data_IF_920842456935
#
_entry.id   IF_920842456935
#
_cell.length_a   1.000
_cell.length_b   1.000
_cell.length_c   1.000
_cell.angle_alpha   90.00
_cell.angle_beta   90.00
_cell.angle_gamma   90.00
#
_symmetry.space_group_name_H-M   'P 1'
#
loop_
_entity.id
_entity.type
_entity.pdbx_description
1 polymer ?
#
# COMPACT_ATOMS: atom_id res chain seq x y z
N UNK A 1 15.64 8.01 -16.04
CA UNK A 1 14.60 7.65 -15.61
C UNK A 1 14.61 8.33 -13.81
N UNK A 2 13.30 9.21 -13.69
CA UNK A 2 13.34 9.86 -12.50
C UNK A 2 12.41 8.96 -11.87
N UNK A 3 12.53 9.30 -10.25
CA UNK A 3 11.78 8.80 -8.76
C UNK A 3 11.33 10.03 -7.94
N UNK A 4 10.83 9.32 -6.82
CA UNK A 4 10.46 10.50 -5.75
C UNK A 4 10.65 10.34 -4.67
N UNK A 5 11.54 10.99 -4.07
CA UNK A 5 12.01 10.33 -2.49
C UNK A 5 11.87 10.71 -1.25
N UNK A 6 11.27 10.24 -0.42
CA UNK A 6 10.40 10.54 0.79
C UNK A 6 11.10 10.27 2.15
N UNK A 7 11.90 10.86 2.65
CA UNK A 7 12.78 10.21 3.93
C UNK A 7 11.94 10.65 5.37
N UNK A 8 11.81 9.84 5.60
CA UNK A 8 11.26 10.04 7.46
C UNK A 8 12.31 9.57 8.46
N UNK A 9 12.46 10.71 9.23
CA UNK A 9 13.77 10.82 9.99
C UNK A 9 12.88 9.82 11.60
N UNK A 10 13.33 9.64 13.04
CA UNK A 10 13.60 9.36 13.87
C UNK A 10 12.49 10.39 14.46
N UNK A 11 11.66 9.99 15.38
CA UNK A 11 10.95 10.82 15.96
C UNK A 11 12.34 11.74 16.99
N UNK A 12 11.82 12.93 16.98
CA UNK A 12 12.80 13.30 18.44
C UNK A 12 11.52 13.92 19.46
N UNK A 13 12.24 13.21 20.73
CA UNK A 13 11.37 14.01 22.03
C UNK A 13 12.08 15.34 22.33
N UNK A 14 10.80 16.33 22.18
CA UNK A 14 11.25 17.62 22.56
C UNK A 14 10.58 17.54 24.24
N UNK A 15 10.90 18.01 24.95
CA UNK A 15 10.26 18.61 26.13
C UNK A 15 9.65 20.27 26.10
N UNK A 16 8.90 20.45 25.91
CA UNK A 16 8.34 21.90 25.66
C UNK A 16 7.56 22.06 26.96
N UNK A 17 7.46 22.93 28.21
CA UNK A 17 6.40 23.70 29.27
C UNK A 17 6.04 22.45 29.52
N UNK A 18 7.08 21.38 29.61
CA UNK A 18 6.11 19.98 30.72
C UNK A 18 5.37 19.06 29.96
N UNK A 19 5.60 18.91 29.01
CA UNK A 19 4.64 18.26 28.24
C UNK A 19 5.82 17.52 27.21
N UNK A 20 5.95 16.37 27.10
CA UNK A 20 6.53 15.56 26.26
C UNK A 20 5.89 15.76 24.79
N UNK A 21 6.25 16.36 23.65
CA UNK A 21 6.10 16.51 22.52
C UNK A 21 7.34 15.36 21.35
N UNK A 22 6.93 14.81 20.57
CA UNK A 22 7.09 14.27 19.67
C UNK A 22 7.25 14.94 18.30
N UNK A 23 8.55 15.07 17.74
CA UNK A 23 8.43 15.99 16.54
C UNK A 23 8.38 14.77 15.39
N UNK A 24 8.42 14.64 14.12
CA UNK A 24 8.52 14.26 13.33
C UNK A 24 8.99 14.86 12.14
N UNK A 25 10.04 14.61 11.51
CA UNK A 25 10.72 15.62 10.54
C UNK A 25 10.48 14.52 9.26
N UNK A 26 10.59 15.21 7.79
CA UNK A 26 9.86 14.29 6.91
C UNK A 26 10.82 15.15 5.53
N UNK A 27 11.93 14.61 4.85
CA UNK A 27 11.78 15.45 3.98
C UNK A 27 11.34 14.70 2.65
N UNK A 28 11.54 15.25 1.40
CA UNK A 28 10.73 15.05 -0.32
C UNK A 28 11.45 15.43 -1.12
N UNK A 29 11.31 14.91 -1.99
CA UNK A 29 12.32 14.91 -3.03
C UNK A 29 11.55 14.55 -4.71
N UNK A 30 11.33 15.37 -5.96
CA UNK A 30 11.02 15.03 -6.81
C UNK A 30 12.04 14.81 -8.01
N UNK A 31 11.73 14.19 -8.69
CA UNK A 31 12.79 14.18 -10.16
C UNK A 31 14.08 13.44 -9.96
N UNK A 32 14.68 12.83 -9.13
CA UNK A 32 16.00 12.75 -8.69
C UNK A 32 16.04 10.82 -9.85
N UNK A 33 17.13 10.83 -10.38
CA UNK A 33 17.57 10.26 -10.99
C UNK A 33 18.30 8.73 -10.10
N UNK A 34 18.08 7.79 -11.37
CA UNK A 34 18.77 6.43 -10.15
C UNK A 34 19.89 6.32 -9.48
N UNK A 35 21.03 7.13 -10.05
CA UNK A 35 22.45 6.97 -9.47
C UNK A 35 22.00 8.12 -8.04
N UNK A 36 21.36 9.13 -7.86
CA UNK A 36 21.08 10.34 -7.22
C UNK A 36 20.42 9.39 -5.64
N UNK A 37 19.50 8.76 -6.06
CA UNK A 37 18.74 7.88 -5.32
C UNK A 37 19.66 7.15 -4.48
N UNK A 38 20.35 6.07 -5.27
CA UNK A 38 21.49 5.65 -4.84
C UNK A 38 22.57 6.47 -4.01
N UNK A 39 22.96 7.32 -4.18
CA UNK A 39 24.18 7.75 -3.28
C UNK A 39 23.20 8.68 -2.09
N UNK A 40 22.25 9.41 -1.92
CA UNK A 40 21.27 9.59 -1.11
C UNK A 40 20.97 7.78 0.01
N UNK A 41 20.62 6.98 0.02
CA UNK A 41 20.52 5.88 0.31
C UNK A 41 22.13 5.49 1.16
N UNK A 42 23.25 5.88 -0.34
CA UNK A 42 24.57 5.65 0.90
C UNK A 42 24.89 6.55 1.95
N UNK A 43 24.60 7.20 1.30
CA UNK A 43 25.18 9.00 2.19
C UNK A 43 24.10 8.84 3.60
N UNK A 44 23.12 8.14 3.44
CA UNK A 44 22.05 7.95 5.11
C UNK A 44 22.46 6.95 6.21
N UNK A 45 22.81 5.61 5.50
CA UNK A 45 23.60 4.58 5.92
C UNK A 45 25.28 4.95 6.85
N UNK A 46 25.86 5.37 5.89
CA UNK A 46 27.44 6.40 6.43
C UNK A 46 26.60 7.80 7.16
N UNK A 47 25.87 7.92 7.43
CA UNK A 47 25.56 9.01 8.51
C UNK A 47 24.90 8.17 9.92
N UNK A 48 24.88 6.68 9.82
CA UNK A 48 24.65 5.51 11.12
C UNK A 48 23.28 5.69 11.56
N UNK A 49 22.36 5.94 9.56
CA UNK A 49 20.77 5.33 10.18
C UNK A 49 21.02 4.12 9.77
N UNK A 50 20.11 3.30 10.18
CA UNK A 50 19.47 1.98 9.67
C UNK A 50 17.66 1.98 9.02
N UNK A 51 18.39 1.48 7.66
CA UNK A 51 17.20 1.97 7.16
C UNK A 51 15.97 1.22 6.54
N UNK A 52 14.74 0.93 7.03
CA UNK A 52 13.55 0.90 5.90
C UNK A 52 13.17 1.14 4.68
N UNK A 53 13.58 0.60 3.60
CA UNK A 53 13.43 1.06 2.49
C UNK A 53 11.83 0.38 1.86
N UNK A 54 10.62 1.29 1.55
CA UNK A 54 9.29 0.99 1.03
C UNK A 54 9.09 1.58 -0.39
N UNK A 55 8.76 0.84 -1.61
CA UNK A 55 8.89 1.37 -3.24
C UNK A 55 7.38 1.36 -3.27
N UNK A 56 6.97 2.46 -3.56
CA UNK A 56 5.18 2.87 -4.05
C UNK A 56 5.44 3.66 -5.93
N UNK A 57 5.06 2.35 -6.96
CA UNK A 57 5.26 2.53 -8.10
C UNK A 57 4.07 3.65 -8.12
N UNK A 58 4.26 4.49 -8.91
CA UNK A 58 3.26 5.15 -9.41
C UNK A 58 1.77 4.15 -9.65
N UNK A 59 0.52 4.82 -9.76
CA UNK A 59 -0.66 3.54 -10.23
C UNK A 59 -1.04 4.09 -11.66
N UNK A 60 -0.76 5.63 -12.00
CA UNK A 60 -0.93 5.98 -13.25
C UNK A 60 0.74 6.58 -13.84
N UNK A 61 0.90 6.59 -15.14
CA UNK A 61 2.05 6.91 -15.78
C UNK A 61 2.11 9.04 -15.74
N UNK A 62 3.15 9.23 -16.32
CA UNK A 62 2.89 10.50 -16.74
C UNK A 62 2.06 10.83 -17.87
N UNK A 63 1.52 10.40 -19.26
CA UNK A 63 0.49 10.09 -20.01
C UNK A 63 -1.11 9.79 -19.57
N UNK A 64 -1.16 9.36 -18.05
CA UNK A 64 -2.33 9.50 -17.41
C UNK A 64 -2.86 7.54 -17.65
N UNK A 65 -1.90 6.78 -18.41
CA UNK A 65 -2.30 5.21 -18.17
C UNK A 65 -2.03 4.37 -17.15
N UNK A 66 -3.07 3.48 -16.76
CA UNK A 66 -2.74 2.96 -15.67
C UNK A 66 -2.02 1.62 -15.41
N UNK A 67 -0.81 1.83 -14.75
CA UNK A 67 0.07 1.30 -14.79
C UNK A 67 -0.30 -0.15 -14.64
N UNK A 68 0.26 -1.38 -15.34
CA UNK A 68 0.10 -2.96 -15.20
C UNK A 68 0.54 -3.80 -14.18
N UNK A 69 -0.33 -4.11 -13.17
CA UNK A 69 0.82 -4.47 -11.71
C UNK A 69 1.13 -5.73 -11.83
N UNK A 70 0.69 -6.36 -13.42
CA UNK A 70 1.32 -8.26 -13.51
C UNK A 70 2.77 -7.51 -14.22
N UNK A 71 2.96 -6.41 -15.40
CA UNK A 71 4.15 -6.17 -15.87
C UNK A 71 5.61 -5.81 -14.89
N UNK A 72 4.87 -5.27 -13.61
CA UNK A 72 6.16 -5.00 -12.74
C UNK A 72 5.86 -6.06 -11.86
N UNK A 73 5.31 -7.01 -12.13
CA UNK A 73 5.13 -8.08 -11.19
C UNK A 73 6.93 -9.22 -12.19
N UNK A 74 6.75 -9.07 -13.24
CA UNK A 74 7.56 -9.88 -14.42
C UNK A 74 8.99 -9.20 -13.84
N UNK A 75 9.09 -7.89 -13.75
CA UNK A 75 10.14 -7.58 -13.91
C UNK A 75 10.92 -7.89 -12.61
N UNK A 76 9.86 -7.81 -11.88
CA UNK A 76 10.61 -8.15 -10.34
C UNK A 76 11.35 -9.70 -10.89
N UNK A 77 10.37 -10.79 -11.13
CA UNK A 77 10.56 -12.24 -11.27
C UNK A 77 12.02 -12.22 -12.27
N UNK A 78 12.29 -11.53 -13.16
CA UNK A 78 13.61 -11.44 -14.15
C UNK A 78 14.63 -10.78 -13.20
N UNK A 79 14.46 -10.02 -12.46
CA UNK A 79 15.39 -9.80 -11.55
C UNK A 79 15.95 -10.61 -10.39
N UNK A 80 15.21 -11.30 -10.19
CA UNK A 80 15.21 -12.59 -8.95
C UNK A 80 14.52 -11.77 -8.27
N UNK A 81 14.13 -10.55 -7.90
CA UNK A 81 13.46 -10.11 -6.67
C UNK A 81 12.63 -10.95 -6.08
N UNK A 82 12.32 -11.58 -4.50
CA UNK A 82 11.18 -12.26 -4.32
C UNK A 82 10.76 -11.01 -3.55
N UNK A 83 9.27 -11.00 -3.72
CA UNK A 83 7.72 -10.51 -3.45
C UNK A 83 6.50 -10.83 -2.78
N UNK A 84 6.25 -10.05 -2.56
CA UNK A 84 4.32 -10.72 -2.46
C UNK A 84 3.62 -9.69 -2.32
N UNK A 85 2.91 -9.78 -3.62
CA UNK A 85 1.49 -9.08 -4.11
C UNK A 85 0.00 -9.38 -3.42
N UNK A 86 -0.35 -8.27 -3.06
CA UNK A 86 -1.85 -8.62 -2.15
C UNK A 86 -2.84 -7.40 -3.08
N UNK A 87 -4.16 -8.18 -3.22
CA UNK A 87 -5.06 -7.76 -4.07
C UNK A 87 -5.65 -6.64 -3.00
N UNK A 88 -5.83 -5.17 -3.40
CA UNK A 88 -7.06 -4.34 -2.82
C UNK A 88 -8.06 -3.80 -3.60
N UNK A 89 -9.14 -3.92 -2.99
CA UNK A 89 -10.73 -3.62 -3.05
C UNK A 89 -10.81 -2.01 -2.21
N UNK A 90 -11.22 -1.39 -3.03
CA UNK A 90 -11.65 0.18 -2.90
C UNK A 90 -13.59 -0.48 -2.87
N UNK A 91 -14.38 -1.38 -2.30
CA UNK A 91 -15.49 -1.37 -2.43
C UNK A 91 -16.25 -0.84 -0.94
N UNK A 92 -17.25 -0.16 -1.08
CA UNK A 92 -18.50 0.42 -0.07
C UNK A 92 -19.54 0.51 -0.61
N UNK A 93 -20.39 0.13 -0.09
CA UNK A 93 -21.98 0.04 -0.37
C UNK A 93 -22.76 -0.08 0.26
N UNK A 94 -23.80 -0.53 0.33
CA UNK A 94 -25.11 -1.14 1.29
C UNK A 94 -24.89 -2.85 1.24
N UNK A 95 -25.67 -3.42 2.19
CA UNK A 95 -24.88 -4.70 2.53
C UNK A 95 -25.47 -5.62 1.25
N UNK A 96 -26.40 -5.66 0.07
CA UNK A 96 -26.71 -6.52 -0.85
C UNK A 96 -25.60 -6.66 -1.80
N UNK A 97 -25.29 -4.76 -2.20
CA UNK A 97 -24.01 -5.03 -2.75
C UNK A 97 -22.62 -5.46 -2.26
N UNK A 98 -22.31 -5.48 -1.19
CA UNK A 98 -21.26 -6.35 -0.10
C UNK A 98 -21.56 -7.56 -0.32
N UNK A 99 -22.08 -8.35 0.15
CA UNK A 99 -23.48 -10.02 -0.19
C UNK A 99 -22.79 -10.26 -1.41
N UNK A 100 -22.61 -9.46 -2.81
CA UNK A 100 -22.45 -10.10 -4.29
C UNK A 100 -20.41 -9.99 -4.03
N UNK A 101 -20.07 -9.12 -3.57
CA UNK A 101 -18.52 -8.79 -3.65
C UNK A 101 -18.10 -9.88 -2.77
N UNK A 102 -18.50 -10.73 -1.99
CA UNK A 102 -17.90 -11.15 -0.62
C UNK A 102 -17.98 -12.71 -1.38
N UNK A 103 -19.56 -12.82 -1.88
CA UNK A 103 -19.57 -14.21 -2.67
C UNK A 103 -18.47 -14.91 -3.88
N UNK A 104 -17.92 -13.59 -4.49
CA UNK A 104 -16.89 -13.15 -5.61
C UNK A 104 -15.62 -14.31 -5.22
N UNK A 105 -14.89 -13.38 -4.19
CA UNK A 105 -14.24 -13.45 -3.21
C UNK A 105 -14.13 -14.69 -2.91
N UNK A 106 -14.80 -15.48 -2.23
CA UNK A 106 -15.13 -16.60 -1.55
C UNK A 106 -15.02 -18.07 -2.79
N UNK A 107 -15.82 -17.72 -3.66
CA UNK A 107 -15.92 -18.86 -5.04
C UNK A 107 -14.34 -18.68 -5.32
N UNK A 108 -13.72 -17.90 -5.35
CA UNK A 108 -11.91 -17.56 -5.84
C UNK A 108 -11.24 -18.74 -4.71
N UNK A 109 -11.88 -19.34 -3.30
CA UNK A 109 -11.18 -19.77 -2.34
C UNK A 109 -10.23 -18.68 -1.49
N UNK A 110 -10.43 -16.79 -1.45
CA UNK A 110 -9.65 -16.39 -0.68
C UNK A 110 -11.03 -15.95 0.47
N UNK A 111 -10.30 -15.79 1.45
CA UNK A 111 -10.49 -15.12 2.96
C UNK A 111 -10.90 -13.97 2.40
N UNK A 112 -12.25 -12.83 3.23
CA UNK A 112 -12.39 -11.86 3.44
C UNK A 112 -12.91 -11.51 4.65
N UNK A 113 -12.96 -9.82 4.83
CA UNK A 113 -12.93 -9.32 6.08
C UNK A 113 -14.39 -8.21 5.44
N UNK A 114 -15.38 -8.06 6.23
CA UNK A 114 -16.77 -6.90 6.33
C UNK A 114 -16.51 -6.30 7.59
N UNK A 115 -16.32 -4.32 7.27
CA UNK A 115 -16.27 -3.99 7.96
C UNK A 115 -17.43 -2.76 7.63
N UNK A 116 -18.42 -2.37 8.86
CA UNK A 116 -19.41 -1.71 8.91
C UNK A 116 -19.57 -0.33 9.45
N UNK A 117 -19.98 0.69 8.86
CA UNK A 117 -19.80 1.93 9.50
C UNK A 117 -21.09 2.23 9.80
N UNK A 118 -21.90 2.45 10.84
CA UNK A 118 -23.20 2.40 11.14
C UNK A 118 -23.17 4.26 11.89
N UNK A 119 -24.10 4.86 11.06
CA UNK A 119 -24.53 6.23 11.56
C UNK A 119 -25.81 6.20 12.66
N UNK A 120 -25.49 6.86 13.65
CA UNK A 120 -26.41 6.81 14.44
C UNK A 120 -26.58 8.07 15.37
N UNK A 121 -27.26 8.65 14.91
CA UNK A 121 -28.05 10.05 15.42
C UNK A 121 -29.39 10.15 14.99
N UNK A 122 -29.85 11.31 15.98
CA UNK A 122 -31.47 11.27 15.89
C UNK A 122 -32.52 11.46 14.59
N UNK A 123 -31.44 11.88 13.35
CA UNK A 123 -32.33 11.79 12.25
C UNK A 123 -31.80 10.80 11.98
N UNK A 124 -31.65 9.98 12.04
CA UNK A 124 -31.04 8.43 11.81
C UNK A 124 -31.71 7.17 12.06
N UNK A 125 -32.41 6.50 11.26
CA UNK A 125 -33.49 5.05 11.48
C UNK A 125 -32.51 4.22 11.93
N UNK A 126 -31.19 4.11 12.03
CA UNK A 126 -30.07 3.24 12.96
C UNK A 126 -29.94 3.06 13.91
N UNK A 127 -29.76 1.57 14.56
CA UNK A 127 -29.86 1.69 15.79
C UNK A 127 -28.99 0.75 15.73
N UNK A 128 -28.25 1.49 16.70
CA UNK A 128 -27.37 -0.47 17.40
C UNK A 128 -27.74 -1.22 18.39
N UNK A 129 -29.06 -1.39 18.79
CA UNK A 129 -29.79 -2.12 19.45
C UNK A 129 -30.87 -3.11 18.74
N UNK A 130 -30.80 -2.57 17.68
CA UNK A 130 -31.73 -3.14 16.64
C UNK A 130 -30.91 -3.57 15.22
N UNK A 131 -30.42 -4.98 14.77
CA UNK A 131 -29.33 -5.62 14.16
C UNK A 131 -30.31 -5.26 12.84
N UNK A 132 -31.59 -5.61 12.92
CA UNK A 132 -32.14 -4.92 11.50
C UNK A 132 -32.36 -3.35 10.61
N UNK A 133 -31.72 -2.56 11.63
CA UNK A 133 -31.50 -0.73 11.12
C UNK A 133 -30.36 -1.28 10.28
N UNK A 134 -29.36 -1.73 10.73
CA UNK A 134 -27.88 -1.78 10.32
C UNK A 134 -28.08 -2.21 8.58
N UNK A 135 -29.25 -2.76 7.71
CA UNK A 135 -29.24 -2.59 6.90
C UNK A 135 -29.45 -1.29 5.67
N UNK A 136 -29.97 -0.18 6.73
CA UNK A 136 -30.28 1.27 6.19
C UNK A 136 -28.88 1.53 5.13
N UNK A 137 -29.61 1.87 3.94
CA UNK A 137 -28.39 2.41 2.71
C UNK A 137 -28.06 3.47 2.78
N UNK A 138 -28.79 4.38 3.59
CA UNK A 138 -28.48 6.01 3.58
C UNK A 138 -27.33 5.56 4.97
N UNK A 139 -27.97 5.19 6.03
CA UNK A 139 -27.04 5.84 7.37
C UNK A 139 -26.13 4.94 7.95
N UNK A 140 -25.98 3.32 7.12
CA UNK A 140 -25.39 1.68 7.17
C UNK A 140 -24.21 1.90 6.04
N UNK A 141 -22.93 1.94 5.95
CA UNK A 141 -22.21 1.48 4.98
C UNK A 141 -20.97 0.78 5.05
N UNK A 142 -21.63 -0.23 4.80
CA UNK A 142 -20.22 -1.80 4.11
C UNK A 142 -18.82 -1.45 3.79
N UNK A 143 -18.25 -2.38 3.70
CA UNK A 143 -16.71 -2.25 2.92
C UNK A 143 -16.34 -3.45 3.12
N UNK A 144 -15.56 -4.17 1.37
CA UNK A 144 -15.13 -6.11 2.20
C UNK A 144 -14.06 -5.28 1.69
N UNK A 145 -13.03 -5.83 2.29
CA UNK A 145 -11.49 -6.33 2.57
C UNK A 145 -11.32 -7.54 2.18
N UNK A 146 -10.88 -7.91 0.74
CA UNK A 146 -10.28 -9.40 0.68
C UNK A 146 -9.18 -9.79 1.17
N UNK A 147 -8.62 -10.64 1.75
CA UNK A 147 -7.23 -11.38 2.50
C UNK A 147 -6.52 -12.26 1.16
N UNK A 148 -6.31 -11.76 0.03
CA UNK A 148 -5.67 -12.12 -1.45
C UNK A 148 -4.34 -11.81 -1.31
N UNK A 149 -3.74 -12.70 -0.99
CA UNK A 149 -2.14 -12.04 -1.15
C UNK A 149 -1.24 -13.27 -1.08
N UNK A 150 -0.57 -13.21 -2.31
CA UNK A 150 0.26 -14.13 -2.78
C UNK A 150 2.21 -13.85 -3.39
N UNK A 151 2.78 -14.91 -3.21
CA UNK A 151 4.25 -14.72 -3.97
C UNK A 151 4.08 -14.72 -5.30
N UNK A 152 3.38 -15.60 -6.22
CA UNK A 152 2.93 -15.57 -7.35
C UNK A 152 1.44 -14.16 -7.67
N UNK A 153 1.82 -13.24 -8.40
CA UNK A 153 0.90 -12.49 -9.13
C UNK A 153 -0.27 -13.19 -9.43
N UNK A 154 0.51 -14.02 -10.40
CA UNK A 154 -0.62 -14.66 -11.45
C UNK A 154 -1.97 -15.65 -10.60
N UNK A 155 -1.52 -15.77 -9.37
CA UNK A 155 -2.97 -16.57 -8.62
C UNK A 155 -3.55 -15.39 -8.27
N UNK A 156 -3.27 -14.07 -8.62
CA UNK A 156 -4.67 -13.05 -7.74
C UNK A 156 -5.11 -12.90 -9.01
N UNK A 157 -4.97 -13.14 -10.43
CA UNK A 157 -5.43 -12.47 -11.72
C UNK A 157 -6.80 -13.06 -12.10
N UNK A 158 -7.15 -13.88 -11.65
CA UNK A 158 -8.76 -14.54 -11.78
C UNK A 158 -9.21 -13.88 -10.85
N UNK A 159 -9.44 -13.56 -9.67
CA UNK A 159 -9.73 -12.62 -8.92
C UNK A 159 -10.06 -11.21 -9.14
N UNK A 160 -8.55 -10.91 -9.70
CA UNK A 160 -8.83 -9.28 -10.32
C UNK A 160 -9.57 -8.87 -11.57
N UNK A 161 -9.47 -9.84 -12.31
CA UNK A 161 -10.34 -9.69 -13.72
C UNK A 161 -11.90 -9.96 -13.41
N UNK A 162 -12.04 -11.06 -12.81
CA UNK A 162 -13.78 -10.34 -12.37
C UNK A 162 -13.87 -9.44 -11.44
N UNK A 163 -13.50 -8.98 -10.52
CA UNK A 163 -13.42 -7.65 -10.21
C UNK A 163 -13.75 -5.89 -10.72
N UNK A 164 -12.74 -6.47 -11.92
CA UNK A 164 -12.50 -5.71 -12.67
C UNK A 164 -13.63 -5.54 -13.80
N UNK A 165 -13.69 -6.36 -14.01
CA UNK A 165 -14.91 -6.79 -15.35
C UNK A 165 -16.38 -6.28 -14.77
N UNK A 166 -16.63 -6.43 -13.38
CA UNK A 166 -17.71 -5.71 -12.25
C UNK A 166 -17.47 -3.91 -12.06
N UNK A 167 -16.92 -3.63 -12.87
CA UNK A 167 -16.19 -2.01 -12.65
C UNK A 167 -15.68 -1.40 -11.38
N UNK A 168 -15.02 -2.57 -10.15
CA UNK A 168 -14.50 -1.89 -8.97
C UNK A 168 -13.55 -2.19 -9.59
N UNK A 169 -13.15 -0.87 -8.45
CA UNK A 169 -11.74 -0.26 -8.29
C UNK A 169 -10.88 -1.27 -7.15
N UNK A 170 -10.25 -2.10 -8.31
CA UNK A 170 -9.30 -3.11 -7.66
C UNK A 170 -7.46 -2.43 -7.97
N UNK A 171 -6.85 -3.06 -7.00
CA UNK A 171 -5.57 -2.24 -7.15
C UNK A 171 -4.56 -3.45 -6.62
N UNK A 172 -3.60 -4.20 -7.25
CA UNK A 172 -2.61 -4.81 -6.96
C UNK A 172 -1.49 -4.25 -5.98
N UNK A 173 -1.46 -4.46 -4.78
CA UNK A 173 0.18 -3.68 -4.45
C UNK A 173 1.58 -4.58 -4.10
N UNK A 174 2.24 -4.52 -4.88
CA UNK A 174 3.36 -5.39 -5.15
C UNK A 174 4.23 -4.84 -4.12
N UNK A 175 4.92 -5.65 -3.25
CA UNK A 175 6.03 -5.35 -1.75
C UNK A 175 7.05 -6.37 -2.33
N UNK A 176 7.89 -5.98 -2.57
CA UNK A 176 9.54 -6.62 -2.60
C UNK A 176 9.80 -6.67 -1.12
N UNK A 177 10.64 -8.32 -1.22
CA UNK A 177 11.16 -8.78 0.55
C UNK A 177 12.40 -8.68 0.35
N UNK A 178 12.76 -6.97 1.26
CA UNK A 178 14.23 -6.91 1.24
C UNK A 178 14.70 -7.29 2.74
N UNK A 179 15.91 -7.71 2.22
CA UNK A 179 16.13 -7.79 3.67
C UNK A 179 17.16 -6.45 4.39
N UNK A 180 17.22 -6.72 5.39
CA UNK A 180 17.49 -4.88 5.94
C UNK A 180 19.14 -4.65 5.72
N UNK A 181 19.42 -3.49 5.13
CA UNK A 181 20.95 -3.26 5.58
C UNK A 181 21.30 -4.21 4.03
N UNK A 182 20.98 -4.20 2.88
CA UNK A 182 21.74 -4.96 1.54
C UNK A 182 21.62 -3.70 0.89
N UNK A 183 23.44 -3.39 0.59
CA UNK A 183 23.32 -2.17 -0.18
C UNK A 183 23.08 -2.96 -1.78
N UNK A 184 23.82 -3.81 -2.09
CA UNK A 184 23.80 -4.47 -3.56
C UNK A 184 22.36 -4.49 -4.00
N UNK A 185 21.72 -4.99 -3.13
CA UNK A 185 20.05 -5.94 -3.10
C UNK A 185 19.63 -4.10 -3.66
N UNK A 186 19.53 -3.13 -3.50
CA UNK A 186 18.98 -1.80 -3.34
C UNK A 186 18.90 -1.42 -4.48
N UNK A 187 20.09 -0.76 -5.34
CA UNK A 187 20.49 -0.28 -6.85
C UNK A 187 19.49 -1.29 -7.59
N UNK A 188 20.00 -2.77 -7.76
CA UNK A 188 19.44 -3.79 -8.42
C UNK A 188 17.50 -4.02 -7.98
N UNK A 189 16.97 -3.16 -7.17
CA UNK A 189 15.73 -3.23 -7.28
C UNK A 189 14.80 -1.83 -7.47
N UNK A 190 15.49 -0.99 -7.08
CA UNK A 190 15.41 0.15 -8.20
C UNK A 190 15.15 0.41 -9.45
N UNK A 191 16.23 -0.62 -9.63
CA UNK A 191 16.09 -0.48 -11.48
C UNK A 191 14.97 -1.67 -11.86
N UNK A 192 14.37 -2.74 -11.02
CA UNK A 192 12.84 -3.21 -11.29
C UNK A 192 11.75 -2.56 -11.39
N UNK A 193 11.89 -1.35 -10.24
CA UNK A 193 10.74 -0.39 -10.68
C UNK A 193 10.63 0.55 -11.64
N UNK A 194 9.63 1.03 -11.88
CA UNK A 194 9.14 2.12 -13.32
C UNK A 194 9.50 3.54 -12.51
N UNK A 195 9.68 3.95 -13.66
CA UNK A 195 9.94 5.63 -13.47
C UNK A 195 8.66 6.42 -12.53
N UNK A 196 8.91 7.55 -11.66
CA UNK A 196 7.77 8.15 -11.11
C UNK A 196 7.55 6.83 -9.71
N UNK A 197 8.03 6.11 -9.22
CA UNK A 197 7.84 5.22 -8.59
C UNK A 197 8.68 5.79 -7.34
N UNK A 198 7.85 6.37 -6.26
CA UNK A 198 8.27 6.86 -4.85
C UNK A 198 8.48 5.61 -3.96
N UNK A 199 10.08 6.10 -4.00
CA UNK A 199 10.77 5.21 -2.46
C UNK A 199 10.85 6.31 -1.48
N UNK A 200 10.47 5.25 -0.12
CA UNK A 200 10.11 5.95 1.15
C UNK A 200 11.20 5.30 2.02
N UNK A 201 12.22 5.93 2.26
CA UNK A 201 13.48 5.66 3.33
C UNK A 201 12.64 6.06 4.62
N UNK A 202 12.51 5.02 5.60
CA UNK A 202 12.12 5.30 6.89
C UNK A 202 13.53 4.99 8.02
N UNK A 203 13.98 6.07 8.45
CA UNK A 203 15.27 5.86 9.35
C UNK A 203 15.03 5.49 10.86
N UNK A 204 15.76 4.74 11.29
CA UNK A 204 15.91 4.68 12.54
C UNK A 204 17.29 4.49 12.87
N UNK A 205 17.62 4.65 14.37
CA UNK A 205 19.24 4.69 14.86
C UNK A 205 19.85 3.26 14.41
N UNK A 206 20.84 3.02 13.95
CA UNK A 206 21.57 2.48 13.87
C UNK A 206 21.88 1.52 15.70
N UNK A 207 21.33 0.60 16.05
CA UNK A 207 22.02 0.00 17.03
C UNK A 207 23.11 -0.34 16.75
N UNK A 208 24.23 0.12 17.45
CA UNK A 208 25.73 -0.17 17.67
C UNK A 208 25.85 -1.41 18.88
#
# INVERSE_FOLDING_TARGET
MTYQVKIIYPKEEALESNKLTERTFNEYMDDLEAEEVIKQYEQLLTEGYSISVNFFPPQVDKEGSEQDPFKIAESFELAGITYKATLKLKASGTYEDMVKIAKMIEQQGYDYSITVKLQVNENSPVDFEKESSWFDSEYAKYTVLPKASSQDIADLRSLYDILAEEHYKVSINLKAKVKKDDDDSFASQLAAYPAETLVTFKLSDANI
#
